data_IF_819135744485
#
_entry.id   IF_819135744485
#
_cell.length_a   1.000
_cell.length_b   1.000
_cell.length_c   1.000
_cell.angle_alpha   90.00
_cell.angle_beta   90.00
_cell.angle_gamma   90.00
#
_symmetry.space_group_name_H-M   'P 1'
#
loop_
_entity.id
_entity.type
_entity.pdbx_description
1 polymer ?
#
# COMPACT_ATOMS: atom_id res chain seq x y z
N UNK A 1 26.88 5.82 -18.33
CA UNK A 1 26.91 5.24 -18.76
C UNK A 1 26.46 3.34 -18.06
N UNK A 2 25.72 3.65 -16.86
CA UNK A 2 24.71 2.84 -15.99
C UNK A 2 23.53 2.36 -16.79
N UNK A 3 22.82 3.37 -17.06
CA UNK A 3 21.15 3.38 -17.08
C UNK A 3 20.64 3.10 -18.45
N UNK A 4 21.16 3.43 -19.81
CA UNK A 4 20.45 2.87 -20.89
C UNK A 4 21.77 2.18 -21.50
N UNK A 5 23.00 1.87 -20.89
CA UNK A 5 23.72 0.44 -21.32
C UNK A 5 22.86 -0.68 -20.51
N UNK A 6 22.53 -0.51 -19.21
CA UNK A 6 22.17 -1.57 -18.61
C UNK A 6 20.76 -2.43 -19.42
N UNK A 7 20.03 -0.99 -19.66
CA UNK A 7 18.82 -1.64 -20.59
C UNK A 7 19.14 -2.92 -21.85
N UNK A 8 19.87 -1.95 -22.39
CA UNK A 8 20.58 -2.76 -23.86
C UNK A 8 20.88 -3.79 -23.36
N UNK A 9 21.83 -4.33 -22.68
CA UNK A 9 22.52 -5.18 -22.22
C UNK A 9 21.44 -6.21 -21.83
N UNK A 10 20.40 -5.95 -21.01
CA UNK A 10 19.08 -6.69 -20.69
C UNK A 10 18.32 -7.47 -21.78
N UNK A 11 17.95 -6.39 -22.78
CA UNK A 11 17.24 -6.41 -24.07
C UNK A 11 18.68 -7.34 -25.13
N UNK A 12 19.63 -7.46 -25.50
CA UNK A 12 20.29 -8.12 -25.90
C UNK A 12 20.62 -9.42 -25.28
N UNK A 13 20.53 -9.91 -24.13
CA UNK A 13 21.20 -11.70 -23.44
C UNK A 13 19.56 -11.87 -23.23
N UNK A 14 18.13 -11.00 -22.54
CA UNK A 14 17.47 -12.01 -21.80
C UNK A 14 15.82 -11.97 -22.82
N UNK A 15 16.22 -11.86 -23.88
CA UNK A 15 14.95 -11.71 -24.87
C UNK A 15 13.98 -11.24 -24.23
N UNK A 16 14.22 -9.62 -24.34
CA UNK A 16 13.51 -8.46 -23.82
C UNK A 16 13.20 -7.59 -25.07
N UNK A 17 12.50 -6.86 -24.81
CA UNK A 17 11.92 -5.16 -25.63
C UNK A 17 12.09 -4.08 -25.19
N UNK A 18 12.16 -3.37 -25.09
CA UNK A 18 12.17 -1.72 -24.61
C UNK A 18 10.34 -1.68 -24.68
N UNK A 19 9.48 -0.66 -23.99
CA UNK A 19 8.47 -0.21 -24.20
C UNK A 19 8.69 1.29 -23.96
N UNK A 20 8.55 2.09 -25.12
CA UNK A 20 8.71 3.37 -24.85
C UNK A 20 7.91 4.42 -23.70
N UNK A 21 8.10 4.87 -22.86
CA UNK A 21 7.58 5.75 -21.96
C UNK A 21 7.31 7.46 -23.08
N UNK A 22 6.14 7.63 -22.56
CA UNK A 22 5.08 9.07 -23.41
C UNK A 22 5.37 10.13 -22.16
N UNK A 23 6.24 10.40 -21.45
CA UNK A 23 6.03 11.89 -20.24
C UNK A 23 5.09 12.59 -20.78
N UNK A 24 4.74 13.84 -20.38
CA UNK A 24 4.03 15.10 -20.72
C UNK A 24 5.38 16.04 -21.01
N UNK A 25 5.56 17.08 -22.04
CA UNK A 25 6.45 17.63 -22.64
C UNK A 25 6.63 18.85 -21.14
N UNK A 26 5.26 18.80 -20.66
CA UNK A 26 5.55 20.17 -20.04
C UNK A 26 6.23 19.34 -17.99
N UNK A 27 6.13 18.19 -17.99
CA UNK A 27 6.86 17.52 -16.80
C UNK A 27 8.86 17.74 -17.46
N UNK A 28 9.35 18.48 -18.21
CA UNK A 28 10.85 18.36 -18.26
C UNK A 28 11.39 17.30 -18.32
N UNK A 29 11.06 15.83 -18.65
CA UNK A 29 12.19 14.91 -18.61
C UNK A 29 12.62 14.57 -20.06
N UNK A 30 13.71 14.06 -19.85
CA UNK A 30 14.22 14.29 -21.04
C UNK A 30 14.38 12.30 -21.62
N UNK A 31 13.48 12.42 -22.65
CA UNK A 31 13.44 10.87 -22.73
C UNK A 31 14.83 10.55 -23.84
N UNK A 32 15.25 9.06 -23.73
CA UNK A 32 16.55 8.51 -24.40
C UNK A 32 16.16 7.53 -25.18
N UNK A 33 16.84 6.82 -26.25
CA UNK A 33 16.50 5.58 -26.44
C UNK A 33 16.10 4.26 -25.66
N UNK A 34 16.25 4.31 -24.57
CA UNK A 34 16.04 3.24 -23.27
C UNK A 34 15.07 3.91 -21.85
N UNK A 35 14.68 5.12 -22.10
CA UNK A 35 14.05 5.17 -21.09
C UNK A 35 14.14 7.19 -20.90
N UNK A 36 13.82 7.31 -19.75
CA UNK A 36 13.29 8.81 -19.42
C UNK A 36 13.97 9.39 -18.08
N UNK A 37 14.67 10.23 -18.10
CA UNK A 37 15.70 10.77 -17.42
C UNK A 37 15.12 12.09 -16.70
N UNK A 38 15.17 11.87 -15.21
CA UNK A 38 14.30 13.02 -14.49
C UNK A 38 16.22 14.13 -14.27
N UNK A 39 16.21 14.91 -14.70
CA UNK A 39 17.20 15.32 -14.74
C UNK A 39 17.26 16.92 -13.36
N UNK A 40 17.77 16.83 -12.42
CA UNK A 40 17.84 18.04 -10.74
C UNK A 40 17.61 19.38 -11.57
N UNK A 41 18.37 20.14 -13.04
CA UNK A 41 18.17 21.23 -12.90
C UNK A 41 16.66 21.44 -14.35
N UNK A 42 16.36 20.40 -14.34
CA UNK A 42 15.01 20.37 -15.33
C UNK A 42 13.62 19.77 -14.57
N UNK A 43 14.05 18.93 -13.57
CA UNK A 43 12.96 18.60 -12.99
C UNK A 43 13.11 18.82 -11.82
N UNK A 44 12.23 19.17 -10.95
CA UNK A 44 12.01 19.04 -9.22
C UNK A 44 12.53 17.77 -8.77
N UNK A 45 13.54 17.35 -8.19
CA UNK A 45 14.07 16.41 -7.22
C UNK A 45 15.80 16.28 -7.53
N UNK A 46 15.91 15.08 -6.51
CA UNK A 46 17.29 14.45 -6.54
C UNK A 46 18.04 13.45 -8.25
N UNK A 47 17.00 13.67 -9.10
CA UNK A 47 18.04 12.61 -10.45
C UNK A 47 17.26 11.36 -10.36
N UNK A 48 16.46 10.61 -11.62
CA UNK A 48 15.60 9.68 -11.64
C UNK A 48 16.23 9.19 -12.92
N UNK A 49 16.47 7.94 -12.90
CA UNK A 49 15.83 7.28 -15.12
C UNK A 49 14.80 6.11 -14.74
N UNK A 50 13.83 6.16 -15.17
CA UNK A 50 12.95 5.01 -15.40
C UNK A 50 13.49 4.09 -16.65
N UNK A 51 13.22 3.68 -17.03
CA UNK A 51 12.99 2.07 -18.62
C UNK A 51 11.73 1.33 -17.85
N UNK A 52 11.15 0.74 -19.18
CA UNK A 52 9.94 -0.52 -19.10
C UNK A 52 10.49 -1.21 -20.24
N UNK A 53 10.84 -2.13 -19.75
CA UNK A 53 11.10 -3.29 -20.50
C UNK A 53 10.07 -5.24 -20.00
N UNK A 54 9.73 -5.20 -21.58
CA UNK A 54 9.16 -6.10 -21.31
C UNK A 54 9.52 -7.87 -22.06
N UNK A 55 9.70 -8.86 -20.97
CA UNK A 55 10.40 -10.26 -21.43
C UNK A 55 9.28 -10.31 -22.36
N UNK A 56 10.12 -11.30 -23.83
CA UNK A 56 9.48 -11.39 -24.62
C UNK A 56 9.03 -13.69 -24.55
N UNK A 57 10.08 -13.94 -24.09
CA UNK A 57 10.24 -15.75 -24.23
C UNK A 57 8.75 -15.62 -23.24
N UNK A 58 8.17 -17.58 -23.33
CA UNK A 58 6.93 -17.78 -22.38
C UNK A 58 8.20 -18.27 -21.44
N UNK A 59 7.55 -17.81 -20.39
CA UNK A 59 7.55 -18.43 -18.74
C UNK A 59 7.28 -19.98 -19.04
N UNK A 60 7.99 -20.71 -18.92
CA UNK A 60 8.06 -22.26 -18.78
C UNK A 60 6.52 -22.58 -17.30
N UNK A 61 5.53 -22.74 -18.15
CA UNK A 61 4.22 -23.17 -17.08
C UNK A 61 4.74 -23.73 -15.46
N UNK A 62 5.14 -22.85 -14.39
CA UNK A 62 5.42 -23.33 -13.38
C UNK A 62 4.46 -24.33 -12.92
N UNK A 63 4.81 -25.98 -12.59
CA UNK A 63 4.22 -26.93 -12.05
C UNK A 63 4.03 -26.93 -10.54
N UNK A 64 3.31 -26.18 -10.77
CA UNK A 64 2.97 -25.47 -9.00
C UNK A 64 2.51 -26.78 -8.37
N UNK A 65 3.40 -27.77 -7.54
CA UNK A 65 2.94 -28.92 -6.26
C UNK A 65 1.50 -28.12 -5.96
N UNK A 66 1.22 -29.10 -5.77
CA UNK A 66 -0.21 -29.04 -4.51
C UNK A 66 0.46 -28.75 -3.16
N UNK A 67 -0.02 -27.31 -3.01
CA UNK A 67 0.59 -27.57 -1.15
C UNK A 67 -0.50 -28.08 -0.59
N UNK A 68 0.24 -29.40 0.48
CA UNK A 68 -0.21 -29.94 1.20
C UNK A 68 -1.14 -29.42 2.24
N UNK A 69 -0.88 -28.05 2.64
CA UNK A 69 -1.46 -27.15 3.97
C UNK A 69 -1.73 -25.90 3.14
N UNK A 70 -2.73 -25.32 3.02
CA UNK A 70 -2.93 -23.92 3.01
C UNK A 70 -2.53 -23.05 4.20
N UNK A 71 -2.35 -21.79 3.96
CA UNK A 71 -2.02 -21.19 5.09
C UNK A 71 -3.47 -20.61 5.62
N UNK A 72 -3.33 -20.36 6.66
CA UNK A 72 -4.58 -20.25 7.04
C UNK A 72 -5.44 -18.36 6.84
N UNK A 73 -6.55 -18.13 6.65
CA UNK A 73 -7.43 -17.17 5.81
C UNK A 73 -9.18 -16.68 6.60
N UNK A 74 -9.41 -15.52 6.09
CA UNK A 74 -9.85 -15.25 7.17
C UNK A 74 -10.45 -14.29 6.19
N UNK A 75 -12.01 -15.16 5.78
CA UNK A 75 -13.14 -14.55 4.89
C UNK A 75 -13.80 -12.86 4.98
N UNK A 76 -13.85 -12.71 6.49
CA UNK A 76 -14.80 -11.69 6.78
C UNK A 76 -13.88 -10.71 6.98
N UNK A 77 -12.38 -10.57 6.70
CA UNK A 77 -11.67 -9.04 6.09
C UNK A 77 -12.14 -8.78 4.65
N UNK A 78 -12.72 -9.57 3.98
CA UNK A 78 -12.90 -8.72 2.63
C UNK A 78 -13.92 -7.74 2.53
N UNK A 79 -14.63 -7.90 3.74
CA UNK A 79 -16.10 -7.20 3.51
C UNK A 79 -15.56 -5.73 3.79
N UNK A 80 -14.22 -5.66 4.05
CA UNK A 80 -13.94 -4.09 3.99
C UNK A 80 -13.11 -3.67 2.62
N UNK A 81 -12.73 -4.57 1.77
CA UNK A 81 -12.73 -4.39 0.74
C UNK A 81 -13.59 -4.50 -0.84
N UNK A 82 -12.92 -3.67 -1.57
CA UNK A 82 -13.94 -3.15 -2.83
C UNK A 82 -12.96 -4.73 -3.76
N UNK A 83 -15.01 -5.10 -4.51
CA UNK A 83 -14.46 -6.33 -5.50
C UNK A 83 -13.97 -7.32 -4.37
N UNK A 84 -14.53 -8.20 -2.89
CA UNK A 84 -14.33 -9.31 -2.71
C UNK A 84 -14.18 -10.41 -3.21
N UNK A 85 -14.67 -10.59 -4.08
CA UNK A 85 -14.98 -11.79 -4.88
C UNK A 85 -13.71 -11.89 -5.68
N UNK A 86 -12.86 -10.84 -6.03
CA UNK A 86 -11.33 -10.68 -7.02
C UNK A 86 -10.28 -11.33 -5.81
N UNK A 87 -10.36 -11.12 -4.67
CA UNK A 87 -9.51 -11.33 -3.40
C UNK A 87 -9.47 -12.89 -2.80
N UNK A 88 -8.72 -14.00 -2.34
CA UNK A 88 -8.13 -14.78 -1.39
C UNK A 88 -7.39 -13.95 -0.17
N UNK A 89 -7.74 -14.89 1.47
CA UNK A 89 -7.21 -14.44 2.35
C UNK A 89 -5.96 -14.87 2.26
N UNK A 90 -4.86 -14.52 2.96
CA UNK A 90 -4.10 -15.45 3.67
C UNK A 90 -3.49 -14.62 5.44
N UNK A 91 -3.47 -15.37 6.29
CA UNK A 91 -3.08 -14.97 7.48
C UNK A 91 -1.20 -15.00 7.43
N UNK A 92 -0.62 -14.02 7.63
CA UNK A 92 0.99 -14.06 7.70
C UNK A 92 1.46 -12.85 9.34
N UNK A 93 1.70 -13.47 10.00
CA UNK A 93 2.45 -12.90 11.13
C UNK A 93 1.10 -11.64 11.97
N UNK A 94 -0.21 -12.22 12.02
CA UNK A 94 -1.18 -11.99 12.61
C UNK A 94 -1.93 -10.78 11.62
N UNK A 95 -0.81 -10.43 10.32
CA UNK A 95 -1.81 -10.09 9.21
C UNK A 95 -2.62 -10.07 8.41
N UNK A 96 -4.04 -10.34 7.93
CA UNK A 96 -4.54 -10.95 6.90
C UNK A 96 -4.53 -10.12 5.72
N UNK A 97 -4.05 -10.67 4.72
CA UNK A 97 -3.62 -10.03 3.40
C UNK A 97 -5.13 -10.52 2.18
N UNK A 98 -5.55 -9.50 1.64
CA UNK A 98 -6.05 -9.70 0.58
C UNK A 98 -5.11 -10.19 -0.70
N UNK A 99 -5.04 -11.21 -1.70
CA UNK A 99 -4.16 -11.52 -2.60
C UNK A 99 -5.18 -12.09 -3.57
N UNK A 100 -4.61 -11.04 -5.00
CA UNK A 100 -5.93 -11.25 -5.93
C UNK A 100 -5.74 -13.01 -6.32
N UNK A 101 -7.10 -13.31 -7.03
CA UNK A 101 -6.98 -15.18 -7.18
C UNK A 101 -6.49 -15.62 -8.36
N UNK A 102 -5.63 -14.92 -9.06
CA UNK A 102 -4.89 -15.29 -10.14
C UNK A 102 -3.65 -15.37 -9.47
N UNK A 103 -3.02 -14.59 -8.35
CA UNK A 103 -1.56 -14.77 -8.15
C UNK A 103 -1.30 -15.56 -6.81
N UNK A 104 -3.17 -15.98 -5.93
CA UNK A 104 -2.90 -16.38 -4.96
C UNK A 104 -2.18 -18.15 -5.18
N UNK A 105 -2.23 -18.87 -6.04
CA UNK A 105 -1.81 -19.82 -6.35
C UNK A 105 -0.05 -19.79 -6.48
N UNK A 106 0.44 -19.05 -6.86
CA UNK A 106 1.81 -18.80 -6.73
C UNK A 106 2.55 -18.12 -5.54
N UNK A 107 1.69 -16.97 -4.66
CA UNK A 107 1.90 -16.49 -3.39
C UNK A 107 2.06 -17.61 -2.60
N UNK A 108 1.39 -18.64 -2.40
CA UNK A 108 1.06 -19.62 -1.63
C UNK A 108 2.42 -20.75 -1.81
N UNK A 109 2.11 -20.80 -2.86
CA UNK A 109 3.49 -22.06 -3.45
C UNK A 109 4.70 -21.08 -2.60
N UNK A 110 4.95 -20.18 -3.01
CA UNK A 110 6.02 -19.25 -2.46
C UNK A 110 6.36 -19.33 -1.36
N UNK A 111 5.08 -19.12 -0.70
CA UNK A 111 5.53 -19.31 1.02
C UNK A 111 6.01 -20.45 1.75
N UNK A 112 5.31 -21.78 0.78
CA UNK A 112 5.96 -22.94 1.46
C UNK A 112 7.69 -23.13 0.58
N UNK A 113 8.16 -22.25 0.41
CA UNK A 113 9.66 -22.64 -0.30
C UNK A 113 10.53 -21.56 0.63
N UNK A 114 11.70 -21.18 0.26
CA UNK A 114 12.60 -20.73 1.33
C UNK A 114 12.50 -18.95 0.65
N UNK A 115 11.61 -18.71 0.25
CA UNK A 115 11.85 -17.48 -0.08
C UNK A 115 10.93 -16.48 1.13
N UNK A 116 11.63 -15.20 1.29
CA UNK A 116 11.03 -14.00 3.10
C UNK A 116 10.63 -13.15 1.65
N UNK A 117 9.14 -13.15 1.61
CA UNK A 117 8.19 -12.16 1.43
C UNK A 117 8.95 -10.81 2.32
N UNK A 118 8.87 -9.80 1.86
CA UNK A 118 9.22 -8.65 2.42
C UNK A 118 7.05 -8.20 1.87
N UNK A 119 6.48 -7.71 0.92
CA UNK A 119 5.08 -7.91 0.94
C UNK A 119 4.67 -8.65 0.05
N UNK A 120 3.30 -8.55 0.26
CA UNK A 120 2.09 -9.80 -0.76
C UNK A 120 1.13 -8.72 -0.94
N UNK A 121 0.05 -8.58 -1.55
CA UNK A 121 -0.81 -8.21 -1.90
C UNK A 121 -1.65 -7.21 -0.91
N UNK A 122 -2.57 -6.94 -0.21
CA UNK A 122 -3.09 -5.64 0.68
C UNK A 122 -3.13 -6.26 2.54
N UNK A 123 -2.73 -5.67 2.66
CA UNK A 123 -2.50 -5.63 4.46
C UNK A 123 -3.87 -4.88 4.59
N UNK A 124 -5.00 -5.96 4.87
CA UNK A 124 -6.48 -6.15 5.45
C UNK A 124 -6.86 -5.49 6.76
N UNK A 125 -6.43 -6.22 7.75
CA UNK A 125 -6.52 -6.65 8.83
C UNK A 125 -5.54 -7.10 9.95
N UNK A 126 -5.25 -7.08 11.01
CA UNK A 126 -4.86 -7.54 12.21
C UNK A 126 -5.03 -8.48 12.68
N UNK A 127 -5.01 -10.10 13.10
CA UNK A 127 -5.79 -10.39 14.03
C UNK A 127 -5.47 -10.47 15.11
N UNK A 128 -6.33 -10.20 16.35
CA UNK A 128 -6.03 -10.94 17.27
C UNK A 128 -6.52 -12.12 17.56
N UNK A 129 -5.96 -12.52 18.52
CA UNK A 129 -6.02 -14.01 19.29
C UNK A 129 -6.42 -13.96 20.49
N UNK A 130 -7.37 -14.02 20.89
CA UNK A 130 -7.46 -14.09 22.63
C UNK A 130 -9.26 -14.97 22.73
N UNK A 131 -10.13 -14.93 24.08
CA UNK A 131 -11.13 -15.59 23.65
C UNK A 131 -12.17 -15.43 22.78
N UNK A 132 -12.16 -14.31 22.06
CA UNK A 132 -12.82 -13.90 20.95
C UNK A 132 -11.18 -13.73 19.97
N UNK A 133 -11.59 -14.23 19.06
CA UNK A 133 -10.73 -13.31 17.84
C UNK A 133 -11.38 -12.34 17.24
N UNK A 134 -10.73 -11.38 17.18
CA UNK A 134 -11.09 -10.05 16.34
C UNK A 134 -10.44 -9.38 15.61
N UNK A 135 -11.12 -8.34 14.23
CA UNK A 135 -10.18 -8.07 13.72
C UNK A 135 -10.23 -6.73 13.82
N UNK A 136 -8.76 -6.24 13.82
CA UNK A 136 -8.30 -4.61 13.99
C UNK A 136 -7.84 -4.08 12.10
N UNK A 137 -8.50 -3.03 11.62
CA UNK A 137 -8.46 -2.63 10.07
C UNK A 137 -6.83 -2.11 10.63
N UNK A 138 -6.21 -2.86 9.44
CA UNK A 138 -4.95 -2.54 9.17
C UNK A 138 -4.82 -1.24 8.75
N UNK A 139 -3.51 -0.67 9.26
CA UNK A 139 -3.41 0.99 8.29
C UNK A 139 -3.40 0.81 6.89
N UNK A 140 -2.23 0.47 6.06
CA UNK A 140 -2.20 0.19 4.56
C UNK A 140 -3.10 0.02 4.00
N UNK A 141 -4.69 -0.72 5.11
CA UNK A 141 -5.84 -0.26 3.87
C UNK A 141 -6.60 0.77 3.97
N UNK A 142 -6.62 1.51 5.00
CA UNK A 142 -6.87 3.44 4.91
C UNK A 142 -6.36 4.07 3.92
N UNK A 143 -5.16 3.28 3.68
CA UNK A 143 -4.21 4.00 2.14
C UNK A 143 -4.43 3.23 0.85
N UNK A 144 -5.16 2.13 0.93
CA UNK A 144 -5.34 1.50 -0.17
C UNK A 144 -6.52 2.05 -1.22
N UNK A 145 -6.26 2.28 -2.30
CA UNK A 145 -7.45 2.48 -3.40
C UNK A 145 -8.85 1.02 -3.17
N UNK A 146 -8.07 0.14 -2.59
CA UNK A 146 -8.96 -1.27 -2.57
C UNK A 146 -9.94 -0.82 -1.04
N UNK A 147 -9.89 -0.16 -0.19
CA UNK A 147 -11.00 0.10 0.68
C UNK A 147 -12.05 0.28 0.91
N UNK A 148 -12.89 -0.52 0.55
CA UNK A 148 -14.34 -0.18 0.83
C UNK A 148 -14.77 1.05 1.40
N UNK A 149 -15.27 2.09 0.72
CA UNK A 149 -16.31 3.47 1.19
C UNK A 149 -16.87 3.68 2.16
N UNK A 150 -18.04 2.66 2.08
CA UNK A 150 -18.94 2.06 3.00
C UNK A 150 -18.39 1.44 4.15
N UNK A 151 -17.54 0.51 4.53
CA UNK A 151 -16.86 -0.32 5.44
C UNK A 151 -16.69 0.50 6.55
N UNK A 152 -16.33 1.53 6.43
CA UNK A 152 -16.09 2.66 7.98
C UNK A 152 -16.34 3.76 7.77
N UNK A 153 -17.05 4.53 9.33
CA UNK A 153 -17.60 5.50 8.83
C UNK A 153 -15.95 6.69 8.46
N UNK A 154 -16.22 7.45 7.44
CA UNK A 154 -14.96 8.32 7.33
C UNK A 154 -15.10 9.98 7.72
N UNK A 155 -14.37 10.39 8.26
CA UNK A 155 -14.24 11.93 9.29
C UNK A 155 -12.81 12.77 8.61
N UNK A 156 -13.61 13.78 8.13
CA UNK A 156 -12.48 14.73 7.84
C UNK A 156 -12.17 15.22 8.71
N UNK A 157 -11.01 16.10 9.13
CA UNK A 157 -10.38 16.41 10.50
C UNK A 157 -9.86 17.56 9.88
N UNK A 158 -9.92 18.93 10.88
CA UNK A 158 -9.14 20.09 10.86
C UNK A 158 -7.35 20.04 10.69
N UNK A 159 -6.80 20.36 10.30
CA UNK A 159 -5.24 20.34 10.00
C UNK A 159 -4.70 20.11 11.26
N UNK A 160 -4.85 20.39 12.68
CA UNK A 160 -4.54 20.61 14.07
C UNK A 160 -4.74 19.14 14.11
N UNK A 161 -6.03 18.74 13.92
CA UNK A 161 -6.37 17.04 14.58
C UNK A 161 -5.58 16.28 13.79
N UNK A 162 -5.28 16.79 12.65
CA UNK A 162 -4.64 15.64 11.40
C UNK A 162 -3.21 15.53 11.91
N UNK A 163 -2.78 16.71 12.34
CA UNK A 163 -1.23 16.48 12.44
C UNK A 163 -1.04 15.55 14.26
N UNK A 164 -2.27 16.12 15.29
CA UNK A 164 -2.37 14.97 16.28
C UNK A 164 -2.78 13.01 16.21
N UNK A 165 -2.74 13.22 15.16
CA UNK A 165 -3.69 11.86 14.43
C UNK A 165 -2.34 11.31 13.96
N UNK A 166 -1.73 12.15 13.25
CA UNK A 166 -0.41 11.33 12.38
C UNK A 166 1.12 11.67 13.66
N UNK A 167 0.69 12.50 14.66
CA UNK A 167 1.79 12.12 15.77
C UNK A 167 1.81 10.79 17.03
N UNK A 168 0.35 10.42 16.18
CA UNK A 168 -0.23 9.71 16.99
C UNK A 168 -0.58 9.75 18.80
N UNK A 169 -1.11 11.22 19.08
CA UNK A 169 -1.88 11.78 19.99
C UNK A 169 -3.06 11.61 20.34
N UNK A 170 -4.11 11.19 20.91
CA UNK A 170 -5.39 11.05 21.65
C UNK A 170 -6.00 12.34 20.90
N UNK A 171 -6.90 11.84 19.76
CA UNK A 171 -7.80 12.47 19.73
C UNK A 171 -9.53 12.40 20.13
N UNK A 172 -10.15 13.52 19.89
CA UNK A 172 -11.43 13.59 20.05
C UNK A 172 -12.79 13.46 18.83
N UNK A 173 -13.53 12.38 18.48
CA UNK A 173 -14.70 12.76 17.18
C UNK A 173 -15.75 12.90 18.18
N UNK A 174 -16.14 14.20 17.52
CA UNK A 174 -17.90 14.27 17.95
C UNK A 174 -18.65 14.09 16.88
N UNK A 175 -19.80 13.00 17.86
CA UNK A 175 -21.09 13.24 16.41
C UNK A 175 -20.65 11.61 15.62
N UNK A 176 -19.51 11.11 16.45
CA UNK A 176 -19.70 9.57 15.83
C UNK A 176 -19.43 8.65 16.50
N UNK A 177 -20.11 7.32 16.10
CA UNK A 177 -20.65 6.26 16.82
C UNK A 177 -19.35 5.44 17.02
N UNK A 178 -19.37 4.34 18.18
CA UNK A 178 -18.30 3.21 18.83
C UNK A 178 -18.05 2.98 18.28
N UNK A 179 -16.84 2.70 17.60
CA UNK A 179 -16.30 1.44 16.41
C UNK A 179 -14.92 1.68 15.82
N UNK A 180 -14.26 1.09 15.00
CA UNK A 180 -13.40 1.83 14.13
C UNK A 180 -13.56 2.97 13.10
N UNK A 181 -13.15 3.55 12.62
CA UNK A 181 -12.97 5.15 11.96
C UNK A 181 -12.32 5.38 10.91
N UNK A 182 -12.42 5.60 10.14
CA UNK A 182 -10.97 5.99 9.34
C UNK A 182 -10.84 8.01 9.37
N UNK A 183 -9.75 7.96 9.55
CA UNK A 183 -9.71 9.77 9.82
C UNK A 183 -9.05 10.06 8.52
N UNK A 184 -9.82 11.03 7.50
CA UNK A 184 -9.43 11.66 6.92
C UNK A 184 -9.00 12.96 6.94
N UNK A 185 -8.31 13.99 6.28
CA UNK A 185 -7.88 15.48 5.80
C UNK A 185 -7.94 15.58 4.54
N UNK A 186 -8.63 16.89 4.04
CA UNK A 186 -9.28 17.12 2.52
C UNK A 186 -9.32 16.25 1.95
N UNK A 187 -10.16 14.76 2.58
CA UNK A 187 -10.74 13.90 1.76
C UNK A 187 -10.05 13.13 1.35
N UNK A 188 -8.31 12.86 2.09
CA UNK A 188 -7.44 11.69 2.02
C UNK A 188 -7.55 11.18 3.15
N UNK A 189 -7.53 10.11 2.89
CA UNK A 189 -7.17 8.86 4.30
C UNK A 189 -6.10 9.16 5.02
N UNK A 190 -6.34 9.42 6.23
CA UNK A 190 -4.87 9.33 6.73
C UNK A 190 -4.78 7.42 7.74
N UNK A 191 -5.61 7.08 8.00
CA UNK A 191 -5.79 5.84 8.60
C UNK A 191 -6.80 5.27 10.00
N UNK A 192 -6.86 4.88 10.34
CA UNK A 192 -8.00 4.59 11.08
C UNK A 192 -8.06 4.86 13.14
N UNK A 193 -8.99 4.89 13.93
CA UNK A 193 -9.04 4.93 15.53
C UNK A 193 -9.95 4.09 15.67
N UNK A 194 -9.85 3.74 16.70
CA UNK A 194 -11.02 3.00 17.49
C UNK A 194 -11.86 3.62 18.23
N UNK A 195 -12.67 4.83 18.05
CA UNK A 195 -14.11 5.47 18.75
C UNK A 195 -14.22 4.40 19.67
N UNK A 196 -13.84 5.19 21.74
CA UNK A 196 -14.43 4.39 22.35
C UNK A 196 -15.55 5.32 23.30
N UNK A 197 -15.62 6.19 22.87
CA UNK A 197 -17.15 7.04 23.23
C UNK A 197 -16.10 8.90 23.52
N UNK A 198 -15.88 8.57 24.71
CA UNK A 198 -14.89 9.67 25.41
C UNK A 198 -13.52 10.06 24.62
N UNK A 199 -12.85 9.16 23.66
CA UNK A 199 -11.78 9.21 22.96
C UNK A 199 -11.76 8.43 21.54
N UNK A 200 -10.53 8.69 21.00
CA UNK A 200 -10.64 7.49 19.54
C UNK A 200 -8.86 7.12 20.22
N UNK A 201 -8.90 5.80 20.68
CA UNK A 201 -7.68 4.77 20.22
C UNK A 201 -6.59 4.98 19.57
N UNK A 202 -5.58 5.76 18.74
CA UNK A 202 -4.88 5.57 17.87
C UNK A 202 -4.47 4.52 17.16
N UNK A 203 -4.77 4.52 15.86
CA UNK A 203 -4.30 3.05 15.39
C UNK A 203 -3.11 3.29 14.28
N UNK A 204 -2.69 4.47 14.04
CA UNK A 204 -1.46 4.89 13.31
C UNK A 204 -0.09 4.33 13.54
N UNK A 205 0.36 4.09 12.96
CA UNK A 205 1.59 3.04 12.95
C UNK A 205 2.61 3.76 13.95
N UNK A 206 3.57 3.11 14.94
CA UNK A 206 4.26 3.94 15.91
C UNK A 206 5.99 4.65 15.37
N UNK A 207 5.90 3.35 14.60
CA UNK A 207 7.56 3.80 13.68
C UNK A 207 7.31 5.09 12.34
N UNK A 208 6.22 5.29 12.23
CA UNK A 208 5.59 5.98 11.40
C UNK A 208 5.46 7.56 11.48
N UNK A 209 5.19 7.78 12.91
CA UNK A 209 4.42 9.52 13.97
C UNK A 209 5.40 10.40 13.81
N UNK A 210 4.98 11.41 13.36
CA UNK A 210 5.71 12.63 13.69
C UNK A 210 6.39 13.19 14.50
N UNK A 211 7.59 13.21 14.27
CA UNK A 211 7.62 13.38 16.32
C UNK A 211 8.49 14.91 16.55
N UNK A 212 8.53 16.08 15.47
CA UNK A 212 8.98 17.05 15.41
C UNK A 212 7.52 17.90 16.30
N UNK A 213 7.85 18.70 16.51
CA UNK A 213 6.97 20.13 17.04
C UNK A 213 6.61 20.43 15.49
N UNK A 214 5.49 20.64 15.21
CA UNK A 214 4.79 21.60 14.06
C UNK A 214 4.02 22.62 14.45
N UNK A 215 4.14 23.52 14.35
CA UNK A 215 3.50 24.57 14.69
C UNK A 215 2.37 24.62 13.47
N UNK A 216 0.94 25.61 14.18
CA UNK A 216 0.03 25.70 12.99
C UNK A 216 0.28 27.13 12.09
N UNK A 217 1.12 27.43 12.39
CA UNK A 217 1.64 28.55 11.29
C UNK A 217 2.82 27.89 10.22
N UNK A 218 3.23 26.71 10.23
CA UNK A 218 3.88 25.81 9.95
C UNK A 218 2.87 25.41 8.35
N UNK A 219 1.68 25.61 8.63
CA UNK A 219 0.67 25.30 7.54
C UNK A 219 0.92 26.12 6.34
N UNK A 220 1.42 25.31 4.98
CA UNK A 220 1.10 26.39 3.47
C UNK A 220 0.23 25.45 2.95
N UNK A 221 -0.49 26.53 2.33
CA UNK A 221 -1.28 25.19 1.15
C UNK A 221 -0.06 25.25 0.16
N UNK A 222 -0.17 23.72 -0.18
CA UNK A 222 0.77 22.81 -1.43
C UNK A 222 -0.30 23.09 -2.57
N UNK A 223 -1.75 23.80 -2.45
CA UNK A 223 -2.35 23.62 -3.63
C UNK A 223 -2.71 24.81 -4.27
#
# INVERSE_FOLDING_TARGET
LENERNVEWLINEFDAEYLPLCPDDSWGVTVTDFGCRFLPHKVRGEGFFISVVRKKSECPTLNIKSIKQLPPSCKNALEWVNNPDRYKTIIANDVVYAVDKNYYPLVTNMMCGAFKFLSFGVPVATVITGKSSSLIPHHALALSEELKRDAFPVVNVDYKTALAFLRREAIVLQGVEKGYVCVAFNNVPLGFVKNVGNRCNNLYPDYWRIRMNVTDTDYKSII
#
